data_IF_014133224904
#
_entry.id   IF_014133224904
#
_cell.length_a   1.000
_cell.length_b   1.000
_cell.length_c   1.000
_cell.angle_alpha   90.00
_cell.angle_beta   90.00
_cell.angle_gamma   90.00
#
_symmetry.space_group_name_H-M   'P 1'
#
loop_
_entity.id
_entity.type
_entity.pdbx_description
1 polymer ?
#
# COMPACT_ATOMS: atom_id res chain seq x y z
N UNK A 1 -0.73 3.58 -29.07
CA UNK A 1 0.91 2.63 -29.44
C UNK A 1 0.64 1.83 -29.53
N UNK A 2 1.54 1.10 -30.08
CA UNK A 2 1.24 -0.64 -30.10
C UNK A 2 1.76 -1.36 -29.11
N UNK A 3 1.78 -2.56 -28.91
CA UNK A 3 2.27 -3.15 -27.77
C UNK A 3 3.89 -3.26 -28.05
N UNK A 4 4.60 -3.45 -29.23
CA UNK A 4 5.69 -3.23 -28.50
C UNK A 4 6.58 -2.04 -28.45
N UNK A 5 5.72 -0.93 -28.96
CA UNK A 5 6.26 0.19 -28.51
C UNK A 5 5.64 1.29 -27.53
N UNK A 6 4.87 0.16 -26.08
CA UNK A 6 4.87 0.07 -24.82
C UNK A 6 5.76 -0.45 -24.42
N UNK A 7 6.28 -1.60 -24.65
CA UNK A 7 7.52 -2.18 -23.89
C UNK A 7 9.00 -1.34 -24.71
N UNK A 8 9.05 -0.66 -25.66
CA UNK A 8 10.16 0.44 -25.69
C UNK A 8 10.03 1.61 -24.78
N UNK A 9 9.03 2.01 -24.48
CA UNK A 9 8.96 2.95 -23.32
C UNK A 9 8.96 2.29 -21.93
N UNK A 10 8.00 1.53 -21.85
CA UNK A 10 9.14 0.95 -20.43
C UNK A 10 10.66 0.44 -20.33
N UNK A 11 11.50 -0.15 -21.28
CA UNK A 11 12.79 -0.54 -21.54
C UNK A 11 13.25 1.17 -21.05
N UNK A 12 12.53 2.36 -22.20
CA UNK A 12 13.50 3.55 -21.59
C UNK A 12 13.54 4.29 -20.31
N UNK A 13 11.92 3.76 -19.80
CA UNK A 13 12.03 4.22 -18.37
C UNK A 13 12.63 4.08 -17.17
N UNK A 14 12.80 1.98 -17.66
CA UNK A 14 13.48 1.72 -16.56
C UNK A 14 14.89 1.92 -16.18
N UNK A 15 15.63 2.21 -17.51
CA UNK A 15 16.69 2.71 -18.03
C UNK A 15 16.86 4.04 -16.94
N UNK A 16 16.22 5.17 -17.56
CA UNK A 16 16.13 6.50 -16.56
C UNK A 16 15.97 6.22 -15.17
N UNK A 17 15.47 5.11 -14.68
CA UNK A 17 15.71 4.69 -13.16
C UNK A 17 16.80 4.14 -12.49
N UNK A 18 17.57 3.17 -13.61
CA UNK A 18 18.77 2.50 -12.53
C UNK A 18 20.07 3.84 -12.93
N UNK A 19 19.61 5.13 -13.07
CA UNK A 19 20.50 6.55 -13.14
C UNK A 19 19.95 7.11 -12.01
N UNK A 20 18.55 6.46 -11.01
CA UNK A 20 18.87 7.10 -9.44
C UNK A 20 17.92 7.54 -9.32
N UNK A 21 16.81 7.63 -10.49
CA UNK A 21 15.51 8.43 -10.53
C UNK A 21 14.56 7.11 -10.04
N UNK A 22 13.44 8.30 -9.13
CA UNK A 22 11.98 7.65 -8.68
C UNK A 22 11.24 7.14 -9.80
N UNK A 23 10.69 5.69 -9.50
CA UNK A 23 9.81 4.99 -10.72
C UNK A 23 9.07 6.44 -10.85
N UNK A 24 8.26 6.88 -10.08
CA UNK A 24 6.99 7.73 -10.73
C UNK A 24 7.85 9.59 -11.30
N UNK A 25 8.69 9.23 -10.94
CA UNK A 25 9.44 11.15 -11.25
C UNK A 25 9.42 10.13 -12.77
N UNK A 26 10.53 9.22 -13.27
CA UNK A 26 10.71 8.52 -14.67
C UNK A 26 9.26 8.79 -15.26
N UNK A 27 8.04 7.58 -14.68
CA UNK A 27 7.14 7.75 -15.90
C UNK A 27 6.44 9.54 -15.62
N UNK A 28 6.68 10.19 -14.86
CA UNK A 28 6.09 11.23 -15.27
C UNK A 28 6.60 12.35 -16.12
N UNK A 29 8.09 12.19 -16.22
CA UNK A 29 9.03 12.44 -17.04
C UNK A 29 8.94 11.79 -18.21
N UNK A 30 8.73 10.68 -18.56
CA UNK A 30 8.54 10.42 -20.25
C UNK A 30 6.64 10.81 -20.68
N UNK A 31 5.86 10.91 -19.42
CA UNK A 31 4.68 10.94 -19.59
C UNK A 31 4.66 12.83 -20.13
N UNK A 32 5.48 13.40 -19.83
CA UNK A 32 5.47 14.91 -20.38
C UNK A 32 6.12 14.77 -21.82
N UNK A 33 7.23 13.77 -22.18
CA UNK A 33 7.81 14.39 -23.53
C UNK A 33 7.17 13.07 -24.55
N UNK A 34 6.24 12.36 -24.30
CA UNK A 34 5.48 11.69 -25.19
C UNK A 34 4.21 11.87 -25.32
N UNK A 35 4.00 13.10 -25.71
CA UNK A 35 2.85 13.61 -26.01
C UNK A 35 1.58 13.29 -26.98
N UNK A 36 2.09 12.08 -28.01
CA UNK A 36 1.31 11.30 -28.50
C UNK A 36 0.80 10.16 -27.25
N UNK A 37 1.21 9.59 -26.09
CA UNK A 37 0.81 8.47 -25.71
C UNK A 37 -0.65 8.83 -24.95
N UNK A 38 -2.04 8.17 -25.33
CA UNK A 38 -2.99 8.51 -24.84
C UNK A 38 -3.23 7.94 -23.14
N UNK A 39 -3.90 8.32 -22.76
CA UNK A 39 -4.33 8.00 -20.85
C UNK A 39 -4.26 5.87 -21.10
N UNK A 40 -4.80 5.17 -22.06
CA UNK A 40 -4.55 3.82 -22.24
C UNK A 40 -3.29 3.47 -22.47
N UNK A 41 -2.38 4.34 -22.94
CA UNK A 41 -0.96 3.45 -23.37
C UNK A 41 -0.13 4.15 -21.76
N UNK A 42 -0.69 5.43 -21.43
CA UNK A 42 0.35 5.61 -19.85
C UNK A 42 0.09 4.64 -18.82
N UNK A 43 -1.10 4.16 -18.98
CA UNK A 43 -1.55 3.16 -17.89
C UNK A 43 -0.72 1.95 -17.88
N UNK A 44 -0.83 1.14 -19.52
CA UNK A 44 -0.31 0.20 -20.03
C UNK A 44 1.35 0.04 -19.63
N UNK A 45 2.17 1.02 -19.94
CA UNK A 45 3.48 1.63 -19.39
C UNK A 45 3.46 1.43 -18.40
N UNK A 46 2.98 2.13 -17.23
CA UNK A 46 3.41 2.41 -16.06
C UNK A 46 3.16 0.71 -15.16
N UNK A 47 1.58 -0.28 -15.69
CA UNK A 47 1.66 -1.30 -15.47
C UNK A 47 2.75 -2.23 -15.68
N UNK A 48 3.59 -2.07 -16.79
CA UNK A 48 5.20 -3.28 -16.91
C UNK A 48 5.91 -2.42 -16.10
N UNK A 49 6.37 -1.35 -15.87
CA UNK A 49 7.09 -0.63 -15.01
C UNK A 49 7.14 -1.29 -13.47
N UNK A 50 5.40 -1.22 -13.11
CA UNK A 50 5.93 -1.49 -11.88
C UNK A 50 5.56 -3.03 -11.59
N UNK A 51 4.88 -3.66 -12.97
CA UNK A 51 5.91 -5.06 -12.69
C UNK A 51 6.86 -5.90 -12.70
N UNK A 52 7.58 -4.90 -13.53
CA UNK A 52 9.22 -5.14 -14.06
C UNK A 52 9.51 -5.02 -11.88
N UNK A 53 9.44 -3.68 -11.21
CA UNK A 53 9.17 -3.52 -9.93
C UNK A 53 9.29 -4.59 -9.11
N UNK A 54 7.77 -5.22 -9.12
CA UNK A 54 7.36 -6.35 -8.17
C UNK A 54 8.33 -7.83 -8.47
N UNK A 55 8.92 -8.00 -9.71
CA UNK A 55 9.45 -9.27 -10.20
C UNK A 55 10.71 -8.73 -10.27
N UNK A 56 11.40 -7.99 -9.58
CA UNK A 56 12.87 -7.43 -10.48
C UNK A 56 13.84 -8.34 -10.56
N UNK A 57 14.04 -9.20 -9.53
CA UNK A 57 15.06 -10.23 -9.81
C UNK A 57 14.33 -11.14 -10.65
N UNK A 58 13.55 -11.45 -10.31
CA UNK A 58 13.29 -12.85 -11.28
C UNK A 58 13.41 -12.37 -12.64
N UNK A 59 13.05 -10.97 -13.09
CA UNK A 59 13.12 -10.53 -14.16
C UNK A 59 14.98 -10.13 -15.19
N UNK A 60 15.11 -10.15 -13.73
CA UNK A 60 16.89 -9.84 -14.55
C UNK A 60 17.55 -10.76 -14.55
N UNK A 61 17.29 -12.14 -13.75
CA UNK A 61 17.61 -13.47 -13.62
C UNK A 61 17.38 -14.10 -15.32
N UNK A 62 15.87 -14.16 -15.72
CA UNK A 62 15.46 -14.41 -16.91
C UNK A 62 15.69 -13.83 -17.96
N UNK A 63 15.66 -12.44 -18.15
CA UNK A 63 16.62 -11.67 -18.81
C UNK A 63 18.08 -11.68 -19.14
N UNK A 64 18.69 -12.21 -18.24
CA UNK A 64 19.76 -11.93 -17.90
C UNK A 64 21.15 -10.71 -17.54
N UNK A 65 19.82 -9.84 -17.20
CA UNK A 65 20.51 -8.33 -17.43
C UNK A 65 20.01 -7.54 -15.97
N UNK A 66 20.58 -5.86 -15.98
CA UNK A 66 19.57 -5.32 -15.23
C UNK A 66 18.98 -4.02 -15.93
N UNK A 67 19.53 -4.03 -17.14
CA UNK A 67 18.75 -3.12 -17.95
C UNK A 67 17.47 -3.24 -18.44
N UNK A 68 17.14 -2.26 -18.78
CA UNK A 68 15.40 -2.18 -18.98
C UNK A 68 15.07 -3.08 -19.89
N UNK A 69 15.87 -2.95 -20.98
CA UNK A 69 16.24 -4.47 -21.87
C UNK A 69 15.77 -6.35 -21.28
N UNK A 70 16.62 -6.23 -20.56
CA UNK A 70 16.84 -7.88 -20.32
C UNK A 70 15.30 -7.41 -19.20
N UNK A 71 15.51 -6.47 -18.00
CA UNK A 71 14.14 -6.57 -17.56
C UNK A 71 12.91 -6.45 -17.94
N UNK A 72 12.59 -6.30 -19.19
CA UNK A 72 11.02 -6.32 -19.57
C UNK A 72 11.38 -7.61 -20.58
N UNK A 73 12.61 -8.27 -20.99
CA UNK A 73 12.46 -9.41 -21.72
C UNK A 73 12.11 -10.83 -20.69
N UNK A 74 12.67 -10.14 -19.28
CA UNK A 74 12.86 -11.51 -18.28
C UNK A 74 11.52 -11.32 -17.48
N UNK A 75 10.46 -9.98 -17.43
CA UNK A 75 9.14 -9.90 -17.01
C UNK A 75 8.39 -10.86 -17.75
N UNK A 76 8.57 -10.58 -19.55
CA UNK A 76 7.65 -10.88 -20.30
C UNK A 76 7.60 -12.44 -20.96
N UNK A 77 8.83 -12.94 -20.60
CA UNK A 77 9.26 -14.52 -20.50
C UNK A 77 8.30 -15.03 -19.40
N UNK A 78 8.29 -14.54 -18.25
CA UNK A 78 7.75 -14.97 -16.79
C UNK A 78 5.99 -14.86 -17.19
N UNK A 79 5.83 -13.85 -18.29
CA UNK A 79 4.35 -13.65 -18.20
C UNK A 79 3.70 -14.76 -19.21
N UNK A 80 4.78 -15.32 -20.21
CA UNK A 80 4.46 -16.42 -21.31
C UNK A 80 3.77 -15.42 -22.28
N UNK A 81 4.13 -14.01 -22.29
CA UNK A 81 4.17 -13.21 -23.41
C UNK A 81 4.69 -13.57 -24.85
N UNK A 82 4.45 -13.57 -26.04
CA UNK A 82 4.60 -13.55 -27.36
C UNK A 82 5.58 -12.51 -27.28
N UNK A 83 7.13 -12.59 -27.13
CA UNK A 83 8.37 -12.02 -27.26
C UNK A 83 8.43 -11.61 -28.92
N UNK A 84 8.17 -12.85 -29.84
CA UNK A 84 8.75 -12.16 -31.54
C UNK A 84 7.68 -10.90 -31.64
N UNK A 85 5.94 -11.52 -31.01
CA UNK A 85 5.35 -10.29 -31.56
C UNK A 85 5.59 -9.06 -30.82
N UNK A 86 6.43 -8.89 -29.69
CA UNK A 86 6.89 -7.64 -28.92
C UNK A 86 7.79 -6.92 -29.64
N UNK A 87 9.21 -7.79 -29.90
CA UNK A 87 10.64 -7.51 -30.34
C UNK A 87 10.72 -7.46 -31.26
N UNK A 88 9.92 -7.19 -32.29
CA UNK A 88 9.78 -7.29 -34.17
C UNK A 88 11.17 -5.85 -35.02
N UNK A 89 11.24 -5.26 -33.97
CA UNK A 89 11.88 -3.89 -34.79
C UNK A 89 10.68 -2.86 -35.75
N UNK A 90 9.53 -3.40 -35.41
CA UNK A 90 8.13 -2.65 -36.21
C UNK A 90 8.02 -1.69 -35.71
N UNK A 91 8.09 -0.19 -36.39
CA UNK A 91 7.71 1.02 -36.31
C UNK A 91 8.17 1.41 -34.71
N UNK A 92 7.85 1.27 -33.84
CA UNK A 92 8.45 1.81 -32.25
C UNK A 92 8.40 0.81 -31.33
N UNK A 93 8.69 -0.63 -32.06
CA UNK A 93 9.60 -2.17 -31.40
C UNK A 93 10.49 -2.29 -30.91
N UNK A 94 10.98 -2.74 -30.08
CA UNK A 94 12.44 -2.91 -29.49
C UNK A 94 12.90 -3.96 -30.87
N UNK A 95 14.31 -4.19 -31.30
CA UNK A 95 14.68 -4.91 -32.00
C UNK A 95 14.33 -6.45 -31.68
N UNK A 96 14.53 -7.24 -32.34
CA UNK A 96 14.17 -8.25 -32.02
C UNK A 96 15.62 -9.15 -30.98
N UNK A 97 15.08 -10.20 -30.15
CA UNK A 97 15.88 -10.76 -29.63
C UNK A 97 17.52 -11.57 -30.23
N UNK A 98 18.39 -11.31 -29.49
CA UNK A 98 19.46 -11.87 -30.01
C UNK A 98 19.67 -13.34 -29.41
N UNK A 99 20.34 -14.13 -30.13
CA UNK A 99 20.48 -15.90 -29.99
C UNK A 99 20.40 -16.18 -27.99
N UNK A 100 21.88 -15.11 -27.71
CA UNK A 100 21.70 -15.15 -26.07
C UNK A 100 20.59 -14.40 -25.17
N UNK A 101 19.56 -13.74 -25.67
CA UNK A 101 18.77 -13.50 -25.42
C UNK A 101 17.33 -14.43 -25.41
N UNK A 102 17.64 -14.88 -26.23
CA UNK A 102 16.53 -16.64 -26.08
C UNK A 102 17.00 -18.02 -25.49
N UNK A 103 18.13 -17.94 -25.01
CA UNK A 103 18.72 -18.95 -24.25
C UNK A 103 18.62 -18.40 -22.82
N UNK A 104 16.71 -18.59 -22.31
CA UNK A 104 16.79 -17.92 -20.95
C UNK A 104 16.92 -19.74 -20.20
N UNK A 105 17.22 -18.81 -18.45
CA UNK A 105 18.32 -20.20 -17.49
C UNK A 105 16.68 -20.53 -16.95
N UNK A 106 17.19 -21.52 -16.31
CA UNK A 106 16.11 -22.24 -15.61
C UNK A 106 15.61 -21.89 -14.43
N UNK A 107 14.84 -22.06 -13.60
CA UNK A 107 14.29 -21.15 -12.41
C UNK A 107 15.22 -21.26 -11.20
N UNK A 108 15.45 -19.80 -10.48
CA UNK A 108 16.70 -19.42 -9.69
C UNK A 108 16.80 -20.59 -8.54
N UNK A 109 17.97 -20.56 -8.52
CA UNK A 109 18.28 -21.46 -7.48
C UNK A 109 18.58 -20.80 -6.02
N UNK A 110 18.70 -19.11 -5.97
CA UNK A 110 18.44 -18.70 -4.60
C UNK A 110 17.32 -18.08 -3.97
N UNK A 111 16.76 -18.41 -3.12
CA UNK A 111 15.60 -17.98 -2.41
C UNK A 111 15.39 -16.36 -2.67
N UNK A 112 16.68 -15.32 -2.64
CA UNK A 112 15.93 -13.94 -2.67
C UNK A 112 15.25 -13.52 -4.05
N UNK A 113 16.36 -14.57 -4.97
CA UNK A 113 15.72 -14.21 -6.17
C UNK A 113 14.16 -14.67 -6.67
N UNK A 114 14.30 -15.89 -5.91
CA UNK A 114 12.91 -16.93 -6.60
C UNK A 114 11.79 -15.58 -5.18
N UNK A 115 11.92 -14.99 -4.42
CA UNK A 115 11.10 -14.32 -3.73
C UNK A 115 11.14 -13.05 -3.99
N UNK A 116 11.77 -12.60 -4.90
CA UNK A 116 11.49 -10.84 -5.61
C UNK A 116 12.29 -10.17 -4.50
N UNK A 117 13.16 -10.52 -2.99
CA UNK A 117 13.36 -9.74 -2.21
C UNK A 117 15.11 -9.34 -2.23
N UNK A 118 15.01 -8.36 -1.19
CA UNK A 118 16.80 -7.97 -1.15
C UNK A 118 16.95 -9.12 -0.32
N UNK A 119 18.62 -9.71 -0.31
CA UNK A 119 18.82 -10.55 0.37
C UNK A 119 18.76 -10.59 1.89
N UNK A 120 18.95 -9.19 2.18
CA UNK A 120 19.02 -9.15 3.95
C UNK A 120 17.38 -9.29 4.47
N UNK A 121 16.86 -8.80 3.55
CA UNK A 121 15.22 -9.00 4.18
C UNK A 121 14.53 -10.44 4.39
N UNK A 122 15.16 -11.35 3.47
CA UNK A 122 15.02 -12.57 3.65
C UNK A 122 14.75 -12.96 5.15
N UNK A 123 16.15 -13.12 5.83
CA UNK A 123 15.94 -13.86 6.78
C UNK A 123 15.06 -12.57 8.29
N UNK A 124 14.67 -11.90 7.99
CA UNK A 124 13.58 -10.65 9.06
C UNK A 124 12.28 -11.17 8.28
N UNK A 125 12.18 -11.75 7.01
CA UNK A 125 11.29 -12.61 6.62
C UNK A 125 10.65 -13.60 7.15
N UNK A 126 11.90 -14.50 6.95
CA UNK A 126 11.78 -15.65 7.79
C UNK A 126 11.00 -15.91 9.28
N UNK A 127 11.42 -15.00 10.11
CA UNK A 127 11.65 -14.74 11.22
C UNK A 127 10.30 -14.07 11.97
N UNK A 128 9.91 -13.12 10.67
CA UNK A 128 8.63 -12.64 11.05
C UNK A 128 7.36 -13.47 10.65
N UNK A 129 7.37 -14.56 9.43
CA UNK A 129 6.43 -14.93 8.50
C UNK A 129 6.58 -16.72 8.95
N UNK A 130 7.20 -17.19 9.14
CA UNK A 130 7.62 -18.76 9.31
C UNK A 130 7.59 -19.22 8.02
N UNK A 131 6.50 -20.46 8.13
CA UNK A 131 6.07 -20.89 7.05
C UNK A 131 5.53 -20.27 6.11
N UNK A 132 4.86 -18.94 6.43
CA UNK A 132 3.89 -17.82 5.64
C UNK A 132 5.22 -17.51 4.60
N UNK A 133 5.94 -16.96 5.03
CA UNK A 133 7.40 -16.04 4.03
C UNK A 133 7.37 -16.40 2.35
N UNK A 134 7.10 -17.90 2.09
CA UNK A 134 6.76 -17.78 0.93
C UNK A 134 5.70 -17.04 -0.05
N UNK A 135 4.60 -17.71 0.89
CA UNK A 135 3.22 -17.27 0.34
C UNK A 135 3.10 -15.75 0.16
N UNK A 136 3.73 -15.63 1.56
CA UNK A 136 3.25 -13.34 1.64
C UNK A 136 4.48 -13.37 0.56
N UNK A 137 5.66 -13.60 0.11
CA UNK A 137 6.68 -12.62 -0.79
C UNK A 137 5.73 -13.02 -2.06
N UNK A 138 5.59 -14.10 -2.15
CA UNK A 138 4.39 -14.54 -3.60
C UNK A 138 3.64 -13.76 -4.04
N UNK A 139 2.80 -13.33 -2.56
CA UNK A 139 1.24 -12.44 -2.90
C UNK A 139 1.73 -11.18 -3.37
N UNK A 140 2.93 -10.34 -2.98
CA UNK A 140 3.54 -9.41 -3.03
C UNK A 140 3.83 -8.87 -4.68
N UNK A 141 4.15 -10.39 -5.16
CA UNK A 141 4.71 -10.13 -6.41
C UNK A 141 3.46 -9.60 -7.97
N UNK A 142 2.26 -9.89 -6.94
CA UNK A 142 1.37 -9.38 -8.50
C UNK A 142 0.33 -8.14 -7.66
N UNK A 143 -0.51 -7.61 -8.96
CA UNK A 143 -1.12 -6.21 -8.46
C UNK A 143 -2.48 -6.55 -7.41
N UNK A 144 -2.23 -5.75 -6.39
CA UNK A 144 -2.82 -5.63 -5.61
C UNK A 144 -4.56 -5.34 -5.84
N UNK A 145 -5.31 -5.97 -5.38
CA UNK A 145 -6.81 -6.29 -5.32
C UNK A 145 -7.40 -4.98 -5.48
N UNK A 146 -8.63 -4.22 -5.92
CA UNK A 146 -9.36 -3.02 -5.28
C UNK A 146 -10.18 -3.37 -4.49
N UNK A 147 -9.59 -2.60 -3.45
CA UNK A 147 -10.79 -2.58 -1.90
C UNK A 147 -11.63 -1.77 -2.17
N UNK A 148 -12.70 -1.57 -1.96
CA UNK A 148 -13.30 -0.58 -1.18
C UNK A 148 -14.37 -0.41 0.17
N UNK A 149 -14.32 0.71 0.96
CA UNK A 149 -15.26 0.70 2.04
C UNK A 149 -16.47 1.64 1.59
N UNK A 150 -17.31 0.83 2.46
CA UNK A 150 -18.75 1.56 2.47
C UNK A 150 -18.90 3.12 3.32
N UNK A 151 -19.31 3.61 3.09
CA UNK A 151 -19.63 4.63 4.06
C UNK A 151 -21.42 4.49 4.59
N UNK A 152 -21.10 3.67 5.69
CA UNK A 152 -22.41 2.99 6.54
C UNK A 152 -22.82 4.36 7.01
N UNK A 153 -22.52 5.41 7.23
CA UNK A 153 -23.78 6.66 7.51
C UNK A 153 -24.87 7.40 6.60
N UNK A 154 -24.29 6.90 5.24
CA UNK A 154 -24.87 7.24 3.70
C UNK A 154 -25.61 5.86 3.29
N UNK A 155 -25.29 4.81 3.13
CA UNK A 155 -25.80 3.91 2.60
C UNK A 155 -25.40 2.12 3.24
N UNK A 156 -26.15 1.14 2.17
CA UNK A 156 -25.66 0.17 3.34
C UNK A 156 -24.62 -1.06 2.29
N UNK A 157 -23.88 -1.79 2.23
CA UNK A 157 -22.95 -2.40 1.87
C UNK A 157 -23.49 -2.93 0.37
N UNK A 158 -25.33 -3.88 0.69
CA UNK A 158 -25.69 -4.20 -0.52
C UNK A 158 -26.26 -2.85 -1.75
N UNK A 159 -26.82 -1.94 -0.72
CA UNK A 159 -27.48 -0.59 -2.09
C UNK A 159 -26.10 -0.15 -2.57
N UNK A 160 -24.34 -0.03 -1.62
CA UNK A 160 -23.13 0.08 -2.60
C UNK A 160 -22.80 -0.30 -3.72
N UNK A 161 -23.29 -2.02 -3.66
CA UNK A 161 -22.99 -3.11 -4.54
C UNK A 161 -23.58 -2.66 -5.90
N UNK A 162 -25.37 -2.39 -5.66
CA UNK A 162 -25.83 -2.24 -6.92
C UNK A 162 -25.89 -1.54 -7.28
N UNK A 163 -25.67 -0.15 -6.75
CA UNK A 163 -25.09 0.92 -7.57
C UNK A 163 -23.98 0.81 -8.13
N UNK A 164 -23.04 0.34 -7.86
CA UNK A 164 -22.01 -0.10 -8.51
C UNK A 164 -22.05 -0.96 -9.61
N UNK A 165 -22.85 -1.89 -9.75
CA UNK A 165 -22.97 -2.83 -10.69
C UNK A 165 -23.89 -2.04 -11.99
N UNK A 166 -24.89 -1.30 -11.43
CA UNK A 166 -25.40 -0.46 -13.12
C UNK A 166 -24.60 0.54 -13.14
N UNK A 167 -23.62 1.31 -12.73
CA UNK A 167 -22.44 1.54 -13.58
C UNK A 167 -20.91 0.82 -13.94
N UNK A 168 -21.14 -0.36 -14.45
CA UNK A 168 -20.67 -1.35 -14.83
C UNK A 168 -19.29 -1.59 -14.01
N UNK A 169 -19.12 -1.48 -12.38
CA UNK A 169 -18.19 -2.25 -11.61
C UNK A 169 -18.47 -2.68 -10.41
N UNK A 170 -17.93 -3.99 -11.25
CA UNK A 170 -19.07 -5.73 -9.94
C UNK A 170 -17.82 -5.84 -8.95
N UNK A 171 -18.79 -6.08 -7.90
CA UNK A 171 -17.72 -6.31 -6.32
C UNK A 171 -18.10 -7.65 -5.57
N UNK A 172 -17.75 -7.86 -4.53
CA UNK A 172 -17.95 -9.50 -3.90
C UNK A 172 -17.90 -8.83 -2.60
N UNK A 173 -18.05 -9.00 -1.19
CA UNK A 173 -18.34 -8.84 -0.12
C UNK A 173 -16.47 -9.14 0.39
N UNK A 174 -15.81 -8.59 1.33
CA UNK A 174 -14.51 -8.81 1.39
C UNK A 174 -14.93 -8.95 2.98
N UNK A 175 -14.03 -10.53 3.58
CA UNK A 175 -14.38 -10.94 4.40
C UNK A 175 -13.55 -10.46 5.92
N UNK A 176 -12.66 -9.43 5.04
CA UNK A 176 -11.71 -8.54 6.17
C UNK A 176 -12.34 -7.81 7.09
N UNK A 177 -13.57 -7.07 6.20
CA UNK A 177 -14.65 -6.01 7.01
C UNK A 177 -15.26 -6.04 6.84
N UNK A 178 -16.68 -5.55 7.13
CA UNK A 178 -18.33 -5.85 7.33
C UNK A 178 -18.54 -4.52 6.30
N UNK A 179 -17.77 -3.77 6.33
CA UNK A 179 -17.99 -2.74 5.21
C UNK A 179 -17.41 -2.61 3.67
N UNK A 180 -16.28 -3.30 3.65
CA UNK A 180 -15.39 -3.91 2.61
C UNK A 180 -16.19 -4.61 1.66
N UNK A 181 -15.72 -4.36 0.18
CA UNK A 181 -15.99 -4.51 -1.20
C UNK A 181 -14.91 -5.36 -1.36
N UNK A 182 -14.63 -5.76 -2.63
CA UNK A 182 -13.68 -6.25 -3.79
C UNK A 182 -14.22 -6.17 -4.95
N UNK A 183 -13.28 -5.43 -5.57
CA UNK A 183 -13.72 -5.02 -7.05
C UNK A 183 -12.89 -5.77 -7.77
N UNK A 184 -14.40 -6.84 -8.42
CA UNK A 184 -14.26 -7.77 -9.46
C UNK A 184 -13.83 -7.58 -11.19
N UNK A 185 -14.73 -6.47 -11.20
CA UNK A 185 -14.62 -5.98 -12.20
C UNK A 185 -14.78 -4.21 -12.66
N UNK A 186 -14.57 -3.80 -13.48
CA UNK A 186 -14.52 -2.32 -13.86
C UNK A 186 -13.37 -1.12 -13.08
N UNK A 187 -12.49 -1.98 -12.31
CA UNK A 187 -12.02 -1.08 -11.83
C UNK A 187 -11.28 0.32 -12.18
N UNK A 188 -11.20 0.64 -12.88
CA UNK A 188 -10.36 1.72 -14.09
C UNK A 188 -12.17 2.98 -14.09
N UNK A 189 -13.24 2.57 -13.81
CA UNK A 189 -14.61 3.32 -13.55
C UNK A 189 -14.81 3.73 -12.36
N UNK A 190 -14.23 3.17 -10.84
CA UNK A 190 -14.68 3.75 -9.55
C UNK A 190 -14.89 5.24 -9.51
N UNK A 191 -13.68 6.07 -9.96
CA UNK A 191 -13.72 7.44 -9.54
C UNK A 191 -14.65 8.23 -10.45
N UNK A 192 -15.32 7.47 -11.57
CA UNK A 192 -15.81 7.97 -12.70
C UNK A 192 -17.64 7.82 -12.04
N UNK A 193 -17.72 6.65 -11.41
CA UNK A 193 -19.15 6.33 -10.55
C UNK A 193 -20.21 7.48 -9.78
N UNK A 194 -21.41 7.69 -10.03
CA UNK A 194 -22.11 8.42 -8.71
C UNK A 194 -21.53 7.69 -7.46
N UNK A 195 -21.39 6.80 -7.17
CA UNK A 195 -20.82 6.21 -5.76
C UNK A 195 -19.98 7.06 -5.13
N UNK A 196 -18.69 6.78 -5.85
CA UNK A 196 -17.30 7.51 -5.54
C UNK A 196 -18.17 8.38 -5.10
N UNK A 197 -18.25 9.69 -6.52
CA UNK A 197 -18.08 10.83 -6.28
C UNK A 197 -19.13 11.47 -5.06
N UNK A 198 -20.35 10.67 -5.22
CA UNK A 198 -21.43 11.22 -3.67
C UNK A 198 -20.80 10.65 -2.53
N UNK A 199 -19.95 9.95 -2.42
CA UNK A 199 -18.79 9.84 -0.84
C UNK A 199 -19.66 8.69 -0.55
N UNK A 200 -20.30 8.32 -1.25
CA UNK A 200 -20.72 6.43 -0.68
C UNK A 200 -19.93 5.13 -0.48
N UNK A 201 -18.74 5.56 -1.32
CA UNK A 201 -17.55 4.42 -1.05
C UNK A 201 -16.02 5.11 -0.98
N UNK A 202 -15.19 4.67 -0.39
CA UNK A 202 -13.75 5.41 -0.67
C UNK A 202 -12.87 4.40 -1.04
N UNK A 203 -11.53 4.34 -1.84
CA UNK A 203 -10.72 3.09 -2.17
C UNK A 203 -9.75 3.14 -0.67
N UNK A 204 -9.38 2.25 -0.05
CA UNK A 204 -9.46 1.92 0.95
C UNK A 204 -8.93 0.46 0.90
N UNK A 205 -7.77 -0.35 1.64
CA UNK A 205 -7.42 -1.87 1.37
C UNK A 205 -8.41 -2.33 3.11
N UNK A 206 -8.93 -3.40 2.65
CA UNK A 206 -9.35 -4.46 3.24
C UNK A 206 -8.92 -4.32 4.91
N UNK A 207 -7.80 -5.15 4.73
CA UNK A 207 -6.87 -4.70 6.55
C UNK A 207 -6.69 -3.69 6.78
N UNK A 208 -6.68 -2.42 6.56
CA UNK A 208 -6.61 -1.10 6.63
C UNK A 208 -8.01 -0.73 7.29
N UNK A 209 -9.14 -1.09 6.95
CA UNK A 209 -10.91 -1.09 7.23
C UNK A 209 -10.50 -1.90 8.24
N UNK A 210 -10.20 -3.21 8.22
CA UNK A 210 -10.57 -4.27 9.49
C UNK A 210 -9.40 -3.82 10.50
N UNK A 211 -8.34 -2.80 10.53
CA UNK A 211 -7.47 -1.98 11.48
C UNK A 211 -8.90 -1.18 12.46
N UNK A 212 -9.57 -0.02 11.32
CA UNK A 212 -10.64 0.22 12.20
C UNK A 212 -11.85 0.14 12.77
N UNK A 213 -11.80 -1.25 12.39
CA UNK A 213 -13.32 -1.92 13.05
C UNK A 213 -12.72 -2.47 14.08
N UNK A 214 -11.61 -2.69 14.32
CA UNK A 214 -11.13 -2.90 15.93
C UNK A 214 -10.92 -2.18 16.87
N UNK A 215 -11.38 -0.90 16.31
CA UNK A 215 -10.61 0.29 16.89
C UNK A 215 -11.91 0.17 18.25
N UNK A 216 -11.63 0.32 19.70
CA UNK A 216 -12.75 0.47 20.58
C UNK A 216 -13.71 1.61 20.37
N UNK A 217 -14.70 1.86 21.27
CA UNK A 217 -15.30 2.55 21.73
C UNK A 217 -14.56 4.25 22.23
N UNK A 218 -15.16 5.62 21.42
CA UNK A 218 -14.52 6.57 22.44
C UNK A 218 -14.98 7.71 21.14
N UNK A 219 -15.46 9.36 21.55
CA UNK A 219 -16.00 9.71 21.88
C UNK A 219 -15.23 11.09 21.17
N UNK A 220 -13.86 11.36 21.63
CA UNK A 220 -12.60 12.25 20.81
C UNK A 220 -12.07 10.91 20.64
N UNK A 221 -11.44 10.91 19.27
CA UNK A 221 -10.42 10.21 18.50
C UNK A 221 -9.27 10.98 17.69
N UNK A 222 -7.81 10.73 17.94
CA UNK A 222 -7.05 11.28 17.04
C UNK A 222 -6.44 10.37 16.41
N UNK A 223 -6.45 10.90 15.08
CA UNK A 223 -5.59 10.02 13.74
C UNK A 223 -4.67 10.83 13.91
N UNK A 224 -2.95 10.27 14.23
CA UNK A 224 -1.96 11.18 14.45
C UNK A 224 -1.25 11.42 13.42
N UNK A 225 -1.36 10.30 12.52
CA UNK A 225 -0.58 9.54 11.69
C UNK A 225 -1.03 9.43 10.21
N UNK A 226 -2.05 10.42 9.85
CA UNK A 226 -3.34 10.20 9.14
C UNK A 226 -3.08 10.13 7.86
N UNK A 227 -2.10 10.43 7.15
CA UNK A 227 -1.19 10.21 6.05
C UNK A 227 -2.27 11.36 4.69
N UNK A 228 -2.91 10.37 4.06
CA UNK A 228 -4.14 10.59 3.42
C UNK A 228 -5.45 10.81 3.71
N UNK A 229 -5.66 10.22 5.09
CA UNK A 229 -6.71 10.32 5.89
C UNK A 229 -7.88 9.43 5.53
N UNK A 230 -7.08 8.18 5.09
CA UNK A 230 -8.33 7.16 4.42
C UNK A 230 -8.93 6.34 6.00
N UNK A 231 -8.46 6.51 7.16
CA UNK A 231 -8.77 6.08 8.53
C UNK A 231 -9.42 7.06 9.31
N UNK A 232 -8.85 8.32 9.64
CA UNK A 232 -9.60 9.30 9.59
C UNK A 232 -11.41 9.39 8.95
N UNK A 233 -11.26 8.82 7.85
CA UNK A 233 -12.70 9.04 7.04
C UNK A 233 -13.34 8.31 7.30
N UNK A 234 -12.98 6.74 8.35
CA UNK A 234 -13.02 6.03 8.72
C UNK A 234 -13.73 5.66 9.71
N UNK A 235 -13.23 6.22 10.76
CA UNK A 235 -13.50 6.67 12.20
C UNK A 235 -14.39 7.67 12.10
N UNK A 236 -14.50 8.34 10.84
CA UNK A 236 -15.36 9.31 10.68
C UNK A 236 -17.08 9.35 10.61
N UNK A 237 -16.97 8.11 9.85
CA UNK A 237 -18.21 7.33 9.56
C UNK A 237 -18.70 7.01 10.61
N UNK A 238 -18.23 6.76 12.13
CA UNK A 238 -19.30 6.29 12.72
C UNK A 238 -19.57 8.15 13.73
N UNK A 239 -20.73 8.73 13.60
CA UNK A 239 -21.13 9.83 13.54
C UNK A 239 -21.35 10.05 15.25
N UNK A 240 -21.00 9.11 16.29
CA UNK A 240 -20.53 9.15 17.70
C UNK A 240 -19.41 9.67 17.63
N UNK A 241 -18.18 9.69 17.34
CA UNK A 241 -17.34 10.32 17.05
C UNK A 241 -16.60 11.68 16.47
N UNK A 242 -15.79 12.24 17.62
CA UNK A 242 -15.63 14.05 16.83
C UNK A 242 -13.91 13.17 16.75
N UNK A 243 -13.46 13.42 15.17
CA UNK A 243 -12.06 13.14 14.94
C UNK A 243 -11.30 14.57 14.39
N UNK A 244 -10.45 13.75 14.78
CA UNK A 244 -8.77 14.94 14.86
C UNK A 244 -8.16 14.41 13.80
N UNK A 245 -7.25 15.02 12.94
CA UNK A 245 -6.67 14.45 12.08
C UNK A 245 -4.74 15.10 12.18
N UNK A 246 -4.07 14.32 12.17
CA UNK A 246 -2.73 15.14 12.75
C UNK A 246 -2.08 14.26 11.36
N UNK A 247 -0.55 14.87 10.98
CA UNK A 247 0.33 14.27 10.50
C UNK A 247 1.95 15.38 10.43
N UNK A 248 2.93 15.03 10.79
CA UNK A 248 3.97 15.19 10.61
C UNK A 248 4.62 16.12 9.41
N UNK A 249 4.16 15.40 8.50
CA UNK A 249 3.97 16.30 6.72
C UNK A 249 2.79 16.75 6.54
N UNK A 250 1.91 17.91 7.35
CA UNK A 250 0.95 18.18 6.66
C UNK A 250 0.37 18.13 4.89
N UNK A 251 1.61 18.19 3.98
CA UNK A 251 0.71 18.17 2.65
C UNK A 251 0.26 16.59 1.86
N UNK A 252 0.59 15.58 3.29
CA UNK A 252 0.05 13.90 3.33
C UNK A 252 -1.30 14.35 3.15
N UNK A 253 -2.19 15.30 4.03
CA UNK A 253 -3.40 15.37 4.29
C UNK A 253 -3.99 17.03 3.16
N UNK A 254 -3.76 17.11 2.30
CA UNK A 254 -4.03 18.14 1.60
C UNK A 254 -5.38 17.85 0.34
N UNK A 255 -5.54 16.65 0.89
CA UNK A 255 -6.86 16.28 0.08
C UNK A 255 -7.92 15.77 0.92
N UNK A 256 -7.53 15.86 2.27
CA UNK A 256 -8.78 15.07 3.32
C UNK A 256 -9.77 16.06 3.33
N UNK A 257 -9.62 17.45 3.63
CA UNK A 257 -10.67 18.25 3.86
C UNK A 257 -11.93 17.88 2.29
N UNK A 258 -11.49 17.90 1.47
CA UNK A 258 -12.61 17.40 -0.11
C UNK A 258 -12.88 15.81 0.37
N UNK A 259 -12.07 15.22 0.57
CA UNK A 259 -12.73 13.94 0.92
C UNK A 259 -13.60 13.57 1.78
N UNK A 260 -13.40 14.92 2.69
CA UNK A 260 -14.31 14.80 4.11
C UNK A 260 -15.89 15.30 3.73
N UNK A 261 -15.86 16.33 3.09
CA UNK A 261 -16.64 16.90 2.87
C UNK A 261 -17.58 15.65 1.48
N UNK A 262 -16.92 15.12 0.85
CA UNK A 262 -17.38 14.56 -0.25
C UNK A 262 -18.09 13.44 0.33
N UNK A 263 -17.99 13.08 1.84
CA UNK A 263 -18.17 11.71 2.38
C UNK A 263 -19.28 12.00 3.41
N UNK A 264 -19.32 13.91 3.05
CA UNK A 264 -20.71 14.20 4.64
C UNK A 264 -19.86 14.24 5.68
N UNK A 265 -18.46 13.93 5.96
CA UNK A 265 -18.55 14.24 7.49
C UNK A 265 -17.23 15.21 7.73
N UNK A 266 -16.99 15.60 9.17
CA UNK A 266 -15.93 16.82 9.15
C UNK A 266 -15.16 16.13 10.61
N UNK A 267 -13.94 16.53 9.62
CA UNK A 267 -12.75 15.84 10.23
C UNK A 267 -11.89 17.44 10.80
N UNK A 268 -11.23 17.78 12.30
CA UNK A 268 -10.60 18.90 12.21
C UNK A 268 -9.27 18.57 12.40
N UNK A 269 -8.40 18.98 10.93
CA UNK A 269 -7.00 18.92 11.29
C UNK A 269 -6.36 19.97 12.27
N UNK A 270 -4.86 19.36 12.52
CA UNK A 270 -4.60 19.89 13.98
C UNK A 270 -2.95 19.77 13.57
N UNK A 271 -2.40 20.53 13.84
CA UNK A 271 -1.23 20.69 14.10
C UNK A 271 -0.24 20.03 15.60
N UNK A 272 0.58 20.09 15.44
CA UNK A 272 1.46 19.65 16.87
C UNK A 272 0.81 20.37 18.11
N UNK A 273 1.14 21.49 18.41
CA UNK A 273 0.39 22.36 19.46
C UNK A 273 -1.15 22.39 19.74
N UNK A 274 -2.00 22.26 18.13
CA UNK A 274 -3.50 21.87 19.20
C UNK A 274 -3.46 20.60 19.03
N UNK A 275 -2.92 19.67 18.86
CA UNK A 275 -2.86 18.50 19.23
C UNK A 275 -2.89 18.38 21.04
N UNK A 276 -1.65 19.01 21.66
CA UNK A 276 -1.20 18.63 23.04
C UNK A 276 -2.51 19.90 23.82
N UNK A 277 -2.74 20.88 23.07
CA UNK A 277 -4.25 21.61 23.16
C UNK A 277 -5.53 21.15 23.48
N UNK A 278 -5.55 19.94 22.78
CA UNK A 278 -6.78 19.34 22.61
C UNK A 278 -6.70 18.47 22.98
N UNK A 279 -5.29 17.46 24.08
CA UNK A 279 -5.72 16.71 24.88
C UNK A 279 -6.59 16.93 25.97
N UNK A 280 -7.14 16.01 26.76
CA UNK A 280 -6.98 14.14 26.29
C UNK A 280 -7.99 13.46 25.28
N UNK A 281 -7.81 12.42 24.67
CA UNK A 281 -8.53 11.55 23.60
C UNK A 281 -9.25 10.28 24.36
N UNK A 282 -9.81 9.83 23.56
CA UNK A 282 -10.43 8.58 24.28
C UNK A 282 -9.53 7.87 23.51
N UNK A 283 -9.59 7.76 21.93
CA UNK A 283 -8.92 6.98 21.60
C UNK A 283 -7.43 7.24 20.62
N UNK A 284 -6.33 7.51 20.43
CA UNK A 284 -5.49 7.84 19.58
C UNK A 284 -5.44 6.57 18.91
N UNK A 285 -4.89 6.86 17.30
CA UNK A 285 -4.49 5.79 16.40
C UNK A 285 -3.37 6.02 15.72
N UNK A 286 -2.75 5.44 15.73
CA UNK A 286 -0.71 5.39 15.35
C UNK A 286 -0.59 5.07 14.53
N UNK A 287 -1.31 5.09 13.12
CA UNK A 287 -0.58 4.25 11.72
C UNK A 287 0.40 5.04 11.60
N UNK A 288 1.40 4.33 11.73
CA UNK A 288 2.69 4.47 12.11
C UNK A 288 3.31 4.73 10.89
N UNK A 289 4.67 5.72 10.60
CA UNK A 289 5.31 5.69 9.17
C UNK A 289 6.09 4.26 9.62
N UNK A 290 6.49 3.39 8.38
CA UNK A 290 6.83 2.15 8.20
C UNK A 290 7.38 1.71 6.89
N UNK A 291 8.10 0.36 6.78
CA UNK A 291 8.91 -0.13 5.90
C UNK A 291 7.42 -0.31 4.91
N UNK A 292 6.33 -0.21 4.72
CA UNK A 292 4.94 -0.81 3.81
C UNK A 292 5.49 -1.90 2.98
N UNK A 293 6.07 -2.92 4.32
CA UNK A 293 6.01 -4.74 3.47
C UNK A 293 5.19 -5.55 3.33
N UNK A 294 3.92 -5.01 4.18
CA UNK A 294 2.94 -5.90 4.04
C UNK A 294 1.99 -5.14 2.42
N UNK A 295 2.07 -3.93 2.20
CA UNK A 295 1.75 -2.74 1.06
C UNK A 295 2.64 -3.31 -0.07
N UNK A 296 3.68 -3.61 -0.61
CA UNK A 296 4.87 -3.54 -1.61
C UNK A 296 3.95 -4.38 -2.79
N UNK A 297 2.96 -4.64 -2.67
CA UNK A 297 2.63 -4.74 -4.58
C UNK A 297 1.55 -3.82 -4.77
N UNK A 298 1.23 -3.01 -4.22
CA UNK A 298 0.95 -1.20 -4.24
C UNK A 298 2.11 -0.25 -4.41
N UNK A 299 3.10 -0.32 -4.10
CA UNK A 299 4.50 0.29 -3.59
C UNK A 299 5.35 -0.03 -4.10
N UNK A 300 5.69 -1.20 -5.24
CA UNK A 300 6.49 -2.47 -4.97
C UNK A 300 7.94 -1.81 -5.36
N UNK A 301 8.68 -0.38 -5.42
CA UNK A 301 9.94 0.18 -5.19
C UNK A 301 10.14 -0.04 -3.44
N UNK A 302 9.08 0.48 -2.81
CA UNK A 302 9.52 0.15 -1.19
C UNK A 302 10.47 -0.53 -0.78
N UNK A 303 10.50 -2.03 -1.71
CA UNK A 303 11.66 -2.82 -1.36
C UNK A 303 12.61 -3.07 -1.67
N UNK A 304 13.08 -2.14 -2.92
CA UNK A 304 14.64 -2.22 -3.20
C UNK A 304 14.94 -0.81 -2.89
N UNK A 305 14.30 0.47 -1.99
CA UNK A 305 14.71 1.72 -1.59
C UNK A 305 15.29 1.11 0.02
N UNK A 306 14.19 0.27 0.32
CA UNK A 306 14.51 -0.22 2.20
C UNK A 306 15.75 -0.23 1.95
N UNK A 307 16.60 -0.07 3.08
CA UNK A 307 17.65 -0.68 3.65
C UNK A 307 18.00 -0.99 5.69
N UNK A 308 18.84 -1.57 5.92
CA UNK A 308 18.44 -1.97 7.20
C UNK A 308 18.66 -0.39 8.00
N UNK A 309 19.21 0.50 7.41
CA UNK A 309 19.80 1.69 8.14
C UNK A 309 18.46 2.68 8.52
N UNK A 310 17.81 2.49 7.27
CA UNK A 310 16.04 3.07 7.04
C UNK A 310 15.34 1.91 7.88
N UNK A 311 15.37 0.69 7.91
CA UNK A 311 14.28 0.16 9.09
C UNK A 311 14.76 0.27 9.77
N UNK A 312 15.48 0.42 10.71
CA UNK A 312 16.11 1.15 12.20
C UNK A 312 15.66 2.27 12.04
N UNK A 313 15.58 3.49 11.20
CA UNK A 313 15.02 4.64 11.71
C UNK A 313 13.50 4.94 11.73
N UNK A 314 13.01 4.23 11.00
CA UNK A 314 11.80 4.12 11.22
C UNK A 314 11.28 3.21 12.13
N UNK A 315 11.81 2.15 12.67
CA UNK A 315 11.39 1.32 14.57
C UNK A 315 11.74 2.40 15.35
N UNK A 316 12.69 3.70 15.02
CA UNK A 316 13.01 4.95 16.46
C UNK A 316 11.90 5.65 15.90
N UNK A 317 11.45 6.07 15.20
CA UNK A 317 10.33 6.79 14.65
C UNK A 317 8.84 6.36 15.42
N UNK A 318 8.73 4.99 14.94
CA UNK A 318 7.33 3.99 15.48
C UNK A 318 7.36 4.55 17.17
N UNK A 319 8.99 3.81 17.84
CA UNK A 319 8.43 4.33 19.26
C UNK A 319 8.57 6.03 19.94
N UNK A 320 9.31 6.84 18.96
CA UNK A 320 8.98 8.55 19.45
C UNK A 320 7.53 8.32 18.71
N UNK A 321 6.91 8.00 18.10
CA UNK A 321 5.49 8.36 18.24
C UNK A 321 4.73 7.67 19.29
N UNK A 322 5.14 6.60 19.76
CA UNK A 322 4.54 5.86 20.98
C UNK A 322 4.26 6.57 22.24
N UNK A 323 5.92 6.98 22.36
CA UNK A 323 5.90 7.71 23.80
C UNK A 323 5.59 8.70 23.65
N UNK A 324 5.31 9.84 22.51
CA UNK A 324 4.64 10.87 22.33
C UNK A 324 3.14 11.53 22.34
N UNK A 325 3.08 9.97 21.85
CA UNK A 325 0.99 9.94 22.05
C UNK A 325 0.47 9.24 23.26
N UNK A 326 1.59 8.64 23.94
CA UNK A 326 0.61 7.84 25.39
C UNK A 326 0.36 8.95 26.56
N UNK A 327 1.07 10.03 26.35
CA UNK A 327 1.15 11.06 27.49
C UNK A 327 -0.90 11.97 27.50
N UNK A 328 -0.94 11.83 25.74
CA UNK A 328 -2.38 12.46 25.54
C UNK A 328 -3.59 11.72 25.80
N UNK A 329 -3.64 10.79 26.19
CA UNK A 329 -4.33 9.86 26.29
C UNK A 329 -5.50 10.07 27.49
N UNK A 330 -6.86 10.10 27.62
CA UNK A 330 -7.43 9.77 28.71
C UNK A 330 -7.09 8.84 29.83
N UNK A 331 -8.08 8.94 30.75
CA UNK A 331 -7.74 8.00 31.67
C UNK A 331 -9.10 6.20 31.22
N UNK A 332 -8.67 5.13 30.84
CA UNK A 332 -9.07 4.46 30.33
C UNK A 332 -8.73 4.47 29.00
N UNK A 333 -8.36 5.79 28.21
CA UNK A 333 -8.24 5.96 26.81
C UNK A 333 -7.75 4.76 26.38
N UNK A 334 -7.52 4.36 24.99
CA UNK A 334 -6.53 3.18 24.22
C UNK A 334 -5.96 3.77 23.36
N UNK A 335 -4.38 3.95 23.46
CA UNK A 335 -3.82 3.83 22.07
C UNK A 335 -3.50 2.40 21.02
N UNK A 336 -4.21 3.13 19.80
CA UNK A 336 -3.82 1.82 18.45
C UNK A 336 -2.86 2.08 18.00
N UNK A 337 -1.58 1.17 17.97
CA UNK A 337 -0.37 1.35 17.45
C UNK A 337 -1.06 0.01 15.96
N UNK A 338 -0.57 0.92 15.24
CA UNK A 338 -0.97 -0.10 13.21
C UNK A 338 0.07 0.36 12.27
N UNK A 339 0.44 -0.59 11.57
CA UNK A 339 1.53 -0.34 10.39
C UNK A 339 1.12 -1.30 9.19
N UNK A 340 1.13 -1.12 7.93
CA UNK A 340 1.54 -1.80 6.68
C UNK A 340 2.92 -2.52 6.78
N UNK A 341 3.23 -2.91 7.83
CA UNK A 341 4.35 -3.99 7.96
C UNK A 341 4.33 -5.40 8.44
N UNK A 342 4.57 -6.32 7.30
CA UNK A 342 4.95 -8.05 7.90
C UNK A 342 5.84 -8.17 9.07
N UNK A 343 6.87 -7.18 8.97
CA UNK A 343 8.13 -7.41 10.01
C UNK A 343 7.99 -7.24 11.38
N UNK A 344 8.29 -8.27 12.03
CA UNK A 344 8.22 -8.08 13.63
C UNK A 344 8.58 -7.05 14.32
N UNK A 345 9.99 -6.56 13.83
CA UNK A 345 10.63 -5.47 14.30
C UNK A 345 10.09 -4.08 14.18
N UNK A 346 8.71 -3.65 13.32
CA UNK A 346 8.08 -2.92 13.28
C UNK A 346 6.47 -3.16 13.82
N UNK A 347 6.43 -4.30 14.13
CA UNK A 347 5.32 -4.72 15.06
C UNK A 347 5.28 -5.58 16.59
N UNK A 348 5.39 -6.36 16.91
CA UNK A 348 5.25 -7.05 17.92
C UNK A 348 6.42 -6.54 18.43
N UNK A 349 7.81 -6.10 18.34
CA UNK A 349 9.35 -5.68 18.74
C UNK A 349 8.79 -4.11 19.19
N UNK A 350 8.03 -3.69 18.73
CA UNK A 350 8.00 -2.11 19.10
C UNK A 350 6.34 -2.17 19.98
N UNK A 351 5.38 -2.86 20.16
CA UNK A 351 4.66 -3.07 21.23
C UNK A 351 5.27 -3.55 22.26
N UNK A 352 6.22 -4.56 21.96
CA UNK A 352 7.51 -5.43 23.78
C UNK A 352 8.09 -4.08 24.27
N UNK A 353 8.65 -3.25 23.09
CA UNK A 353 9.59 -2.44 23.79
C UNK A 353 8.75 -0.93 24.22
N UNK A 354 8.39 -0.73 24.09
CA UNK A 354 6.81 0.24 24.53
C UNK A 354 6.70 -0.15 26.03
N UNK A 355 6.12 -1.46 25.79
CA UNK A 355 5.90 -1.89 27.42
C UNK A 355 6.78 -2.24 28.33
N UNK A 356 8.32 -2.19 27.92
CA UNK A 356 9.00 -2.62 28.76
C UNK A 356 9.65 -0.91 29.54
N UNK A 357 9.14 -0.07 28.52
CA UNK A 357 9.28 1.32 28.80
C UNK A 357 8.36 2.02 29.59
N UNK A 358 7.39 1.50 29.43
CA UNK A 358 6.26 2.34 30.48
C UNK A 358 5.45 1.24 31.41
N UNK A 359 5.83 1.28 32.32
CA UNK A 359 5.12 0.12 33.18
C UNK A 359 3.65 0.82 33.89
N UNK A 360 2.72 -0.56 33.80
CA UNK A 360 1.18 -0.13 33.80
C UNK A 360 0.81 -0.01 33.38
N UNK A 361 1.33 -0.14 31.72
CA UNK A 361 0.56 -0.47 30.36
C UNK A 361 0.99 -1.80 29.98
N UNK A 362 -0.32 -2.20 29.58
CA UNK A 362 -0.89 -3.59 28.83
C UNK A 362 -1.31 -3.54 27.29
N UNK A 363 -0.78 -4.67 26.70
CA UNK A 363 -1.55 -4.87 25.76
C UNK A 363 -2.86 -6.03 24.87
N UNK A 364 -3.77 -5.55 25.56
CA UNK A 364 -4.67 -6.74 25.64
C UNK A 364 -4.99 -7.09 24.36
N UNK A 365 -4.74 -6.67 23.05
CA UNK A 365 -5.00 -6.91 22.21
C UNK A 365 -4.27 -6.41 20.78
N UNK A 366 -3.55 -7.59 20.01
CA UNK A 366 -3.27 -7.58 19.26
C UNK A 366 -3.74 -8.14 17.66
N UNK A 367 -3.16 -8.18 16.34
CA UNK A 367 -3.47 -8.75 15.38
C UNK A 367 -2.87 -8.52 13.77
N UNK A 368 -3.09 -9.97 13.72
CA UNK A 368 -1.96 -9.40 12.33
C UNK A 368 -2.73 -10.10 11.05
N UNK A 369 -2.87 -9.01 9.76
CA UNK A 369 -3.14 -9.48 8.31
C UNK A 369 -2.04 -9.73 7.88
N UNK A 370 -2.59 -11.37 7.21
CA UNK A 370 -1.49 -11.58 5.81
C UNK A 370 -1.98 -11.01 4.75
N UNK A 371 -0.98 -10.78 4.18
CA UNK A 371 -1.01 -10.76 2.24
C UNK A 371 -2.10 -11.45 2.02
N UNK A 372 -2.93 -11.39 1.72
CA UNK A 372 -3.88 -12.03 0.78
C UNK A 372 -4.81 -11.29 -0.63
N UNK A 373 -5.57 -12.01 -0.73
CA UNK A 373 -6.78 -11.34 -1.86
C UNK A 373 -7.72 -10.53 -1.35
N UNK A 374 -7.26 -10.45 0.28
CA UNK A 374 -8.81 -9.44 0.72
C UNK A 374 -8.53 -8.26 1.34
N UNK A 375 -6.97 -8.47 1.65
CA UNK A 375 -6.15 -7.67 2.03
C UNK A 375 -4.66 -7.50 1.65
N UNK A 376 -4.22 -6.63 2.16
CA UNK A 376 -2.64 -6.17 2.45
C UNK A 376 -2.10 -6.69 3.84
N UNK A 377 -0.71 -6.92 4.05
CA UNK A 377 -0.05 -7.29 5.12
C UNK A 377 -0.07 -5.97 5.87
N UNK A 378 -1.24 -6.33 7.85
CA UNK A 378 -0.76 -5.52 8.81
C UNK A 378 -0.93 -6.01 9.95
N UNK A 379 -0.55 -4.72 10.63
CA UNK A 379 -0.51 -5.23 11.82
C UNK A 379 -1.52 -4.11 13.10
N UNK A 380 -1.49 -4.86 14.20
CA UNK A 380 -2.73 -3.57 14.76
C UNK A 380 -2.31 -4.02 16.61
N UNK A 381 -2.06 -3.30 17.06
CA UNK A 381 -2.59 -3.53 18.37
C UNK A 381 -2.64 -1.79 19.53
N UNK A 382 -3.35 -2.82 20.79
CA UNK A 382 -4.16 -1.36 21.40
C UNK A 382 -3.38 -1.39 22.81
N UNK A 383 -3.07 -0.73 23.45
CA UNK A 383 -2.25 -0.19 24.53
C UNK A 383 -3.01 0.38 25.49
N UNK A 384 -3.15 0.17 26.67
CA UNK A 384 -4.46 0.99 27.50
C UNK A 384 -2.95 0.74 29.08
N UNK A 385 -3.47 1.51 29.59
CA UNK A 385 -3.11 2.03 31.08
C UNK A 385 -3.75 0.79 32.08
N UNK A 386 -3.37 0.22 32.86
CA UNK A 386 -4.03 -0.23 33.83
C UNK A 386 -5.06 0.34 34.84
#
# INVERSE_FOLDING_TARGET
>A
MTPGARVAAAIEILDDMSQGRAAEQALTRWARNSRFAGSKDRAAVRDHVFDVLRCRRTAAHFGQGQDGRALMIGLLHQQGADLSALFDGAGHAPPPLSDKERAFPGPPADLSTALNLPDWLVPLFEASLGADTTATAQALQTRAPVHLRVNVARTTVLQAAEKLALEGVDTERNSLSPTALTVTQGARRIKQTSVFKEGLVELQDGASQAVVDAIPAGRKVLDYCAGGGGKALALAAQTSRRVYAHDADPNRMTDLPERANRAGTSIAILNHDQVLKTAPYDVILCDAPCSGSGAWRRAPGGKWLLTPDRLTALTQIQDDILDATAPLLSSGGTLVYATCSVLASENEDRVAAFLDRHAGWASPFQRRFGVTSQGDGFFTAHLTRE
#
